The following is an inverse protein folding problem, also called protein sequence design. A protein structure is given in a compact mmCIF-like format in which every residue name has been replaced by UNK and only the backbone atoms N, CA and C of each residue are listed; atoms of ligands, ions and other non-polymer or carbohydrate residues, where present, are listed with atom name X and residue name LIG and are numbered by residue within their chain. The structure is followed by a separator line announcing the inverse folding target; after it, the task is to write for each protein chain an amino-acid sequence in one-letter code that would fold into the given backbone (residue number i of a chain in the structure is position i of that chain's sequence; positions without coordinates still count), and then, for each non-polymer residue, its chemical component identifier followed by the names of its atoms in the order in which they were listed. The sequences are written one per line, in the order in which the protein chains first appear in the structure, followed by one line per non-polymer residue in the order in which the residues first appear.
data_IF_834902034185
#
_entry.id   IF_834902034185
#
_cell.length_a   1.000
_cell.length_b   1.000
_cell.length_c   1.000
_cell.angle_alpha   90.00
_cell.angle_beta   90.00
_cell.angle_gamma   90.00
#
_symmetry.space_group_name_H-M   'P 1'
#
loop_
_entity.id
_entity.type
_entity.pdbx_description
1 polymer ?
#
# COMPACT_ATOMS: atom_id res chain seq x y z
N UNK A 1 34.83 -0.64 6.82
CA UNK A 1 35.10 -1.13 7.49
C UNK A 1 34.23 -2.35 7.90
N UNK A 2 33.89 -3.29 8.54
CA UNK A 2 32.84 -4.50 8.44
C UNK A 2 32.84 -4.61 10.38
N UNK A 3 31.65 -4.16 10.86
CA UNK A 3 31.26 -4.48 12.44
C UNK A 3 31.95 -5.18 12.45
N UNK A 4 32.07 -5.62 14.48
CA UNK A 4 32.32 -6.86 14.62
C UNK A 4 31.17 -7.67 15.07
N UNK A 5 30.92 -8.95 15.34
CA UNK A 5 29.97 -9.44 15.50
C UNK A 5 28.85 -8.93 16.87
N UNK A 6 29.78 -8.43 17.84
CA UNK A 6 29.44 -7.61 19.17
C UNK A 6 28.47 -6.35 18.74
N UNK A 7 28.73 -5.80 17.07
CA UNK A 7 28.66 -4.42 17.55
C UNK A 7 27.49 -4.86 16.66
N UNK A 8 27.50 -6.00 15.27
CA UNK A 8 25.79 -6.46 14.96
C UNK A 8 24.86 -6.59 16.14
N UNK A 9 25.45 -7.29 16.67
CA UNK A 9 24.23 -7.78 18.42
C UNK A 9 23.46 -6.62 18.87
N UNK A 10 24.26 -5.39 19.13
CA UNK A 10 24.15 -4.01 19.54
C UNK A 10 23.77 -3.46 19.10
N UNK A 11 23.13 -3.60 17.68
CA UNK A 11 23.07 -2.49 16.73
C UNK A 11 21.39 -2.33 16.84
N UNK A 12 20.50 -3.08 17.29
CA UNK A 12 19.24 -3.15 17.42
C UNK A 12 18.84 -3.06 18.81
N UNK A 13 19.48 -3.44 19.85
CA UNK A 13 19.10 -3.09 21.35
C UNK A 13 19.42 -1.22 21.29
N UNK A 14 20.56 -0.71 20.63
CA UNK A 14 21.55 0.74 21.07
C UNK A 14 20.27 1.37 20.03
N UNK A 15 19.48 0.94 19.09
CA UNK A 15 18.74 1.62 18.38
C UNK A 15 17.38 1.89 18.86
N UNK A 16 16.78 0.85 19.73
CA UNK A 16 15.66 1.13 20.05
C UNK A 16 15.73 1.60 21.48
N UNK A 17 16.88 1.68 22.32
CA UNK A 17 16.99 3.19 23.03
C UNK A 17 17.23 4.39 22.60
N UNK A 18 17.69 5.11 21.60
CA UNK A 18 17.53 5.84 20.84
C UNK A 18 16.34 6.49 20.13
N UNK A 19 15.47 5.55 20.06
CA UNK A 19 14.31 5.87 19.12
C UNK A 19 13.54 5.99 20.35
N UNK A 20 13.43 5.19 21.52
CA UNK A 20 12.71 5.69 22.76
C UNK A 20 13.50 7.28 23.66
N UNK A 21 14.64 7.22 23.68
CA UNK A 21 15.11 8.63 24.09
C UNK A 21 14.60 9.87 22.77
N UNK A 22 14.21 9.91 21.68
CA UNK A 22 13.92 10.93 20.92
C UNK A 22 12.56 10.85 20.82
N UNK A 23 11.77 9.50 20.95
CA UNK A 23 9.96 9.44 21.01
C UNK A 23 10.12 9.75 22.66
N UNK A 24 10.17 9.92 23.66
CA UNK A 24 9.54 9.81 25.06
C UNK A 24 10.27 10.88 25.65
N UNK A 25 11.28 11.47 25.87
CA UNK A 25 12.13 12.16 26.38
C UNK A 25 12.83 13.53 26.03
N UNK A 26 13.33 12.97 24.90
CA UNK A 26 13.25 14.31 24.09
C UNK A 26 11.55 14.91 23.57
N UNK A 27 11.15 14.93 24.05
CA UNK A 27 9.26 15.30 24.02
C UNK A 27 9.11 16.40 24.45
N UNK A 28 8.84 17.69 24.38
CA UNK A 28 8.50 18.67 24.89
C UNK A 28 6.99 18.36 25.55
N UNK A 29 6.63 18.77 26.54
CA UNK A 29 5.24 18.84 27.34
C UNK A 29 4.06 18.74 26.25
N UNK A 30 4.51 19.06 25.54
CA UNK A 30 2.61 19.98 24.80
C UNK A 30 3.40 20.01 23.09
N UNK A 31 3.59 18.65 22.39
CA UNK A 31 3.56 18.84 21.25
C UNK A 31 1.87 18.97 20.20
N UNK A 32 1.52 20.30 19.81
CA UNK A 32 0.18 20.12 19.62
C UNK A 32 0.27 19.82 18.24
N UNK A 33 -0.59 19.14 17.55
CA UNK A 33 -0.69 18.87 16.07
C UNK A 33 -0.15 20.43 14.87
N UNK A 34 -1.01 21.76 15.73
CA UNK A 34 -0.77 22.41 14.70
C UNK A 34 0.47 23.25 14.85
N UNK A 35 1.41 22.85 15.58
CA UNK A 35 2.61 23.06 15.66
C UNK A 35 3.86 22.49 15.93
N UNK A 36 3.44 20.94 15.63
CA UNK A 36 4.04 19.84 15.05
C UNK A 36 5.05 19.92 13.41
N UNK A 37 6.45 19.78 14.34
CA UNK A 37 7.02 19.82 12.27
C UNK A 37 7.49 18.22 12.13
N UNK A 38 6.80 17.31 12.41
CA UNK A 38 7.33 15.82 12.48
C UNK A 38 7.05 15.79 11.06
N UNK A 39 8.22 14.88 10.58
CA UNK A 39 8.09 13.92 9.70
C UNK A 39 8.10 12.56 10.01
N UNK A 40 7.07 12.06 9.19
CA UNK A 40 6.47 10.45 8.70
C UNK A 40 7.15 10.08 7.59
N UNK A 41 7.21 8.43 8.28
CA UNK A 41 7.87 7.94 6.51
C UNK A 41 7.43 6.42 6.57
N UNK A 42 6.56 6.78 5.42
CA UNK A 42 5.35 5.67 5.25
C UNK A 42 5.45 4.94 4.19
N UNK A 43 5.62 3.57 4.31
CA UNK A 43 5.66 2.56 3.00
C UNK A 43 3.96 2.60 2.70
N UNK A 44 3.72 2.19 1.70
CA UNK A 44 2.34 2.62 1.02
C UNK A 44 1.95 2.59 -0.55
N UNK A 45 1.59 1.84 -1.18
CA UNK A 45 1.44 1.66 -2.74
C UNK A 45 0.57 3.14 -3.25
N UNK A 46 0.92 2.81 -4.47
CA UNK A 46 0.47 4.60 -4.78
C UNK A 46 -1.18 3.73 -5.30
N UNK A 47 -2.06 3.03 -5.36
CA UNK A 47 -2.96 2.64 -4.75
C UNK A 47 -3.53 3.15 -3.39
N UNK A 48 -2.85 2.96 -2.72
CA UNK A 48 -3.67 3.26 -0.93
C UNK A 48 -3.38 4.76 -1.11
N UNK A 49 -2.86 5.29 -1.24
CA UNK A 49 -2.22 6.77 -1.47
C UNK A 49 -3.54 7.80 -2.04
N UNK A 50 -3.70 6.96 -3.65
CA UNK A 50 -5.15 7.32 -4.18
C UNK A 50 -5.81 7.15 -3.55
N UNK A 51 -6.49 6.38 -2.99
CA UNK A 51 -7.82 5.96 -2.64
C UNK A 51 -8.12 6.31 -1.37
N UNK A 52 -7.49 6.46 -0.61
CA UNK A 52 -7.26 6.52 1.45
C UNK A 52 -6.56 7.62 1.69
N UNK A 53 -4.95 7.55 1.52
CA UNK A 53 -4.11 8.63 2.37
C UNK A 53 -4.51 10.24 1.84
N UNK A 54 -4.38 10.14 0.76
CA UNK A 54 -4.69 11.69 0.21
C UNK A 54 -5.67 12.57 0.47
N UNK A 55 -6.84 12.26 1.05
CA UNK A 55 -8.29 12.69 1.65
C UNK A 55 -7.74 12.73 3.32
N UNK A 56 -6.57 11.64 4.16
CA UNK A 56 -5.92 11.99 5.22
C UNK A 56 -5.15 12.87 5.40
N UNK A 57 -4.57 13.31 4.04
CA UNK A 57 -3.36 14.37 4.01
C UNK A 57 -3.59 15.62 4.08
N UNK A 58 -4.88 15.80 3.06
CA UNK A 58 -5.64 16.95 2.95
C UNK A 58 -6.28 17.53 4.43
N UNK A 59 -6.78 16.65 5.00
CA UNK A 59 -7.57 16.39 6.79
C UNK A 59 -6.22 17.65 7.62
N UNK A 60 -5.18 16.64 7.65
CA UNK A 60 -3.87 16.39 8.08
C UNK A 60 -3.31 18.00 7.92
N UNK A 61 -3.31 18.44 6.29
CA UNK A 61 -2.65 19.74 6.13
C UNK A 61 -3.72 20.75 6.98
N UNK A 62 -4.46 21.42 6.81
CA UNK A 62 -5.17 21.81 7.28
C UNK A 62 -5.68 22.28 8.86
N UNK A 63 -4.83 21.07 9.55
CA UNK A 63 -4.75 21.03 11.44
C UNK A 63 -3.32 20.99 11.71
N UNK A 64 -2.55 20.55 10.58
CA UNK A 64 -1.25 20.45 10.96
C UNK A 64 0.10 20.99 9.87
N UNK A 65 0.37 21.90 9.24
CA UNK A 65 0.78 22.47 8.18
C UNK A 65 2.30 21.93 8.42
N UNK A 66 2.53 21.77 8.95
CA UNK A 66 3.91 21.77 9.41
C UNK A 66 4.58 20.37 9.16
N UNK A 67 3.89 19.36 9.28
CA UNK A 67 4.23 18.38 9.49
C UNK A 67 4.31 17.76 8.00
N UNK A 68 5.44 16.95 7.80
CA UNK A 68 6.10 16.50 6.47
C UNK A 68 5.86 14.99 6.26
N UNK A 69 5.62 14.09 4.98
CA UNK A 69 5.33 12.96 4.91
C UNK A 69 6.74 12.37 3.30
N UNK A 70 7.00 11.31 4.09
CA UNK A 70 7.35 10.78 2.97
C UNK A 70 7.00 9.48 2.31
N UNK A 71 6.69 8.69 1.64
CA UNK A 71 6.14 7.59 0.98
C UNK A 71 7.31 6.59 0.53
N UNK A 72 7.19 5.73 1.00
CA UNK A 72 7.92 4.56 0.15
C UNK A 72 7.17 3.42 -0.65
N UNK A 73 7.82 3.46 -1.96
CA UNK A 73 6.94 2.36 -2.45
C UNK A 73 7.30 0.74 -1.67
N UNK A 74 6.22 -0.36 -1.66
CA UNK A 74 6.46 -1.62 -0.89
C UNK A 74 7.28 -2.34 -1.79
N UNK A 75 8.46 -3.11 -1.09
CA UNK A 75 9.52 -3.85 -1.29
C UNK A 75 9.84 -4.43 -0.40
N UNK A 76 10.67 -6.28 -0.53
CA UNK A 76 10.94 -7.17 0.24
C UNK A 76 11.60 -6.64 1.65
N UNK A 77 11.93 -5.42 1.40
CA UNK A 77 13.06 -4.57 2.92
C UNK A 77 12.06 -4.15 3.63
N UNK A 78 10.82 -3.86 3.22
CA UNK A 78 9.89 -2.92 3.93
C UNK A 78 9.98 -3.25 5.34
N UNK A 79 9.52 -4.28 5.88
CA UNK A 79 9.10 -5.11 7.11
C UNK A 79 10.50 -4.70 8.01
N UNK A 80 11.66 -5.22 7.53
CA UNK A 80 12.83 -4.90 8.08
C UNK A 80 13.24 -3.39 8.40
N UNK A 81 13.02 -2.81 7.36
CA UNK A 81 13.20 -0.93 7.68
C UNK A 81 12.09 -0.38 8.58
N UNK A 82 10.80 -1.08 8.67
CA UNK A 82 10.18 -0.77 10.00
C UNK A 82 10.76 -1.55 11.00
N UNK A 83 11.14 -2.45 11.49
CA UNK A 83 11.98 -3.20 12.45
C UNK A 83 12.97 -2.29 13.15
N UNK A 84 13.80 -1.62 11.84
CA UNK A 84 14.98 -0.71 12.16
C UNK A 84 14.54 0.89 12.72
N UNK A 85 13.43 1.05 12.23
CA UNK A 85 12.73 2.57 12.38
C UNK A 85 13.09 3.43 11.30
N UNK A 86 13.58 2.31 10.40
CA UNK A 86 13.70 3.52 8.95
C UNK A 86 12.20 3.72 8.32
N UNK A 87 11.04 2.75 8.82
CA UNK A 87 9.85 3.28 9.06
C UNK A 87 9.26 3.75 9.99
N UNK A 88 7.92 4.19 10.09
CA UNK A 88 7.32 5.00 10.69
C UNK A 88 5.80 4.11 11.15
N UNK A 89 5.61 3.83 9.67
CA UNK A 89 4.11 3.47 8.97
C UNK A 89 4.21 2.63 7.47
N UNK A 90 3.49 0.93 8.34
CA UNK A 90 3.38 0.39 6.98
C UNK A 90 1.92 0.48 6.48
N UNK A 91 1.21 0.93 5.70
CA UNK A 91 -0.24 0.63 5.16
C UNK A 91 -0.05 -0.40 3.90
N UNK A 92 -1.05 -1.72 4.12
CA UNK A 92 -0.55 -2.69 2.91
C UNK A 92 -1.62 -3.62 3.47
N UNK A 93 -2.13 -4.80 3.12
CA UNK A 93 -2.57 -6.18 3.17
C UNK A 93 -2.17 -6.62 4.78
N UNK A 94 -2.74 -7.29 5.37
CA UNK A 94 -3.11 -7.80 6.44
C UNK A 94 -1.52 -9.03 6.37
N UNK A 95 -1.42 -9.75 5.22
CA UNK A 95 -0.29 -10.82 5.19
C UNK A 95 1.10 -9.86 5.23
N UNK A 96 1.04 -9.11 4.89
CA UNK A 96 2.48 -8.25 4.94
C UNK A 96 2.78 -7.57 6.22
N UNK A 97 1.68 -7.59 7.13
CA UNK A 97 2.08 -6.59 8.55
C UNK A 97 3.41 -7.35 9.36
N UNK A 98 3.96 -6.87 9.94
CA UNK A 98 5.50 -7.52 11.23
C UNK A 98 4.54 -7.79 11.85
N UNK A 99 4.92 -8.93 12.61
CA UNK A 99 4.37 -9.55 13.88
C UNK A 99 5.01 -9.22 14.94
N UNK A 100 5.81 -8.38 15.45
CA UNK A 100 6.38 -7.60 16.23
C UNK A 100 5.88 -6.15 16.35
N UNK A 101 5.28 -5.49 15.49
CA UNK A 101 4.59 -4.69 15.47
C UNK A 101 3.23 -4.05 15.70
N UNK A 102 2.61 -3.54 16.24
CA UNK A 102 0.85 -3.32 16.23
C UNK A 102 0.70 -3.21 15.18
N UNK A 103 -0.82 -3.40 14.59
CA UNK A 103 -1.25 -3.16 13.54
C UNK A 103 -2.89 -3.22 13.59
N UNK A 104 -3.67 -2.70 13.07
CA UNK A 104 -4.90 -1.77 13.13
C UNK A 104 -5.45 -2.50 11.68
N UNK A 105 -6.93 -3.23 11.71
CA UNK A 105 -7.38 -3.24 10.37
C UNK A 105 -7.86 -1.63 9.43
N UNK A 106 -8.10 -1.40 8.23
CA UNK A 106 -8.38 -0.26 7.92
C UNK A 106 -9.81 -0.69 6.94
N UNK A 107 -9.97 -1.13 6.22
CA UNK A 107 -11.06 -1.44 4.84
C UNK A 107 -10.61 -2.70 4.68
N UNK A 108 -11.92 -3.48 4.02
CA UNK A 108 -11.98 -4.41 2.91
C UNK A 108 -11.75 -4.08 1.87
N UNK A 109 -11.47 -4.83 0.81
CA UNK A 109 -11.63 -4.85 -0.57
C UNK A 109 -11.54 -5.94 -1.54
N UNK A 110 -12.06 -5.38 -3.05
CA UNK A 110 -12.53 -6.33 -3.48
C UNK A 110 -11.54 -6.09 -4.62
N UNK A 111 -10.95 -7.23 -5.59
CA UNK A 111 -10.50 -7.22 -7.00
C UNK A 111 -11.67 -7.64 -7.76
N UNK A 112 -11.52 -6.80 -8.53
CA UNK A 112 -12.39 -6.20 -9.89
C UNK A 112 -11.51 -6.83 -11.84
N UNK A 113 -11.63 -7.20 -12.87
CA UNK A 113 -10.99 -6.62 -13.71
C UNK A 113 -11.60 -5.46 -14.88
N UNK A 114 -10.61 -5.24 -15.57
CA UNK A 114 -10.63 -3.64 -16.24
C UNK A 114 -10.04 -3.84 -17.22
N UNK A 115 -11.00 -3.15 -18.14
CA UNK A 115 -10.92 -3.32 -19.75
C UNK A 115 -11.13 -2.08 -20.30
N UNK A 116 -10.68 -1.48 -21.82
CA UNK A 116 -11.01 -0.55 -22.39
C UNK A 116 -12.16 -1.21 -22.91
N UNK A 117 -13.12 0.39 -23.01
CA UNK A 117 -14.95 0.04 -22.73
C UNK A 117 -14.89 -0.38 -24.30
N UNK A 118 -13.76 -0.01 -25.11
CA UNK A 118 -14.32 -0.90 -26.52
C UNK A 118 -13.56 -2.10 -27.16
N UNK A 119 -13.06 -2.73 -26.18
CA UNK A 119 -12.37 -3.97 -26.24
C UNK A 119 -13.55 -4.94 -26.77
N UNK A 120 -12.76 -5.73 -28.10
CA UNK A 120 -13.92 -6.25 -28.92
C UNK A 120 -13.44 -8.02 -27.86
N UNK A 121 -13.06 -8.54 -27.35
CA UNK A 121 -13.06 -9.55 -26.90
C UNK A 121 -13.37 -9.64 -25.23
N UNK A 122 -14.17 -8.84 -24.75
CA UNK A 122 -14.70 -8.68 -23.63
C UNK A 122 -15.66 -8.86 -23.27
N UNK A 123 -16.50 -8.73 -24.35
CA UNK A 123 -18.51 -9.22 -24.59
C UNK A 123 -19.06 -8.67 -23.40
N UNK A 124 -20.02 -8.50 -22.76
CA UNK A 124 -20.85 -8.12 -22.09
C UNK A 124 -20.40 -9.26 -20.55
N UNK A 125 -20.14 -9.99 -20.65
CA UNK A 125 -19.62 -10.62 -19.30
C UNK A 125 -18.15 -11.27 -19.85
N UNK A 126 -16.75 -11.30 -19.03
CA UNK A 126 -15.57 -11.69 -18.97
C UNK A 126 -15.45 -13.09 -18.43
N UNK A 127 -15.36 -14.34 -19.71
CA UNK A 127 -15.34 -15.06 -19.50
C UNK A 127 -13.77 -15.83 -18.69
N UNK A 128 -14.09 -16.75 -18.04
CA UNK A 128 -12.29 -17.33 -17.69
C UNK A 128 -11.47 -17.88 -18.84
N UNK A 129 -11.92 -18.38 -19.76
CA UNK A 129 -11.41 -18.28 -21.32
C UNK A 129 -11.10 -17.29 -21.66
N UNK A 130 -11.51 -16.02 -21.75
CA UNK A 130 -11.12 -15.18 -22.16
C UNK A 130 -10.45 -14.09 -21.38
N UNK A 131 -10.48 -14.55 -20.06
CA UNK A 131 -9.88 -14.19 -19.06
C UNK A 131 -8.08 -14.83 -19.12
N UNK A 132 -7.77 -16.12 -19.51
CA UNK A 132 -6.95 -16.20 -19.50
C UNK A 132 -6.10 -16.26 -21.02
N UNK A 133 -6.57 -15.86 -22.27
CA UNK A 133 -6.20 -15.70 -23.30
C UNK A 133 -5.81 -14.43 -23.59
N UNK A 134 -6.62 -13.60 -22.86
CA UNK A 134 -6.17 -11.74 -23.23
C UNK A 134 -4.86 -11.49 -22.24
N UNK A 135 -4.50 -10.97 -22.95
CA UNK A 135 -2.69 -10.46 -22.39
C UNK A 135 -3.21 -9.07 -21.15
N UNK A 136 -2.69 -9.89 -20.14
CA UNK A 136 -2.48 -8.79 -18.94
C UNK A 136 -1.60 -7.55 -19.12
N UNK A 137 -1.86 -6.98 -17.97
CA UNK A 137 -0.85 -5.79 -17.09
C UNK A 137 -1.00 -6.26 -16.11
N UNK A 138 0.34 -6.05 -15.54
CA UNK A 138 0.62 -6.71 -13.86
C UNK A 138 1.07 -5.60 -13.46
N UNK A 139 1.09 -5.47 -12.03
CA UNK A 139 1.89 -4.38 -11.56
C UNK A 139 2.95 -5.35 -10.21
N UNK A 140 3.98 -4.79 -9.92
CA UNK A 140 5.20 -5.71 -9.30
C UNK A 140 5.65 -3.97 -8.69
N UNK A 141 6.19 -4.94 -7.08
CA UNK A 141 7.11 -3.75 -6.50
C UNK A 141 8.65 -4.18 -6.54
N UNK A 142 9.20 -3.16 -6.41
CA UNK A 142 10.63 -3.03 -5.68
C UNK A 142 11.46 -4.16 -7.07
N UNK A 143 12.98 -4.21 -6.58
CA UNK A 143 14.17 -4.64 -7.50
C UNK A 143 13.61 -6.10 -8.08
N UNK A 144 13.05 -7.07 -6.50
CA UNK A 144 12.74 -8.23 -7.06
C UNK A 144 11.36 -8.75 -7.55
N UNK A 145 11.28 -7.45 -8.24
CA UNK A 145 9.81 -7.76 -9.12
C UNK A 145 8.59 -8.64 -8.31
N UNK A 146 8.66 -8.14 -7.02
CA UNK A 146 7.33 -8.79 -6.38
C UNK A 146 5.95 -8.77 -6.69
N UNK A 147 5.11 -9.57 -7.40
CA UNK A 147 3.71 -9.76 -7.59
C UNK A 147 2.98 -8.55 -6.74
N UNK A 148 1.98 -7.54 -6.73
CA UNK A 148 1.15 -7.57 -6.17
C UNK A 148 0.18 -8.70 -5.53
N UNK A 149 -0.52 -8.74 -4.31
CA UNK A 149 -1.66 -9.37 -3.66
C UNK A 149 -2.42 -10.44 -5.07
N UNK A 150 -3.07 -9.89 -5.43
CA UNK A 150 -3.64 -10.27 -6.77
C UNK A 150 -3.07 -11.47 -7.73
N UNK A 151 -1.68 -11.05 -7.66
CA UNK A 151 -0.45 -11.58 -8.56
C UNK A 151 -0.28 -13.21 -7.70
N UNK A 152 -0.16 -12.63 -6.40
CA UNK A 152 0.31 -13.80 -5.26
C UNK A 152 -0.87 -15.05 -5.40
N UNK A 153 -2.08 -14.24 -5.18
CA UNK A 153 -3.55 -14.94 -5.19
C UNK A 153 -3.65 -15.85 -6.16
N UNK A 154 -3.50 -15.31 -7.52
CA UNK A 154 -3.12 -16.12 -8.78
C UNK A 154 -2.78 -17.31 -8.63
N UNK A 155 -1.17 -17.36 -8.35
CA UNK A 155 -0.37 -18.01 -8.22
C UNK A 155 -0.41 -18.97 -7.18
N UNK A 156 -1.22 -18.76 -6.00
CA UNK A 156 -1.38 -19.70 -4.91
C UNK A 156 -2.57 -20.94 -5.31
N UNK A 157 -3.58 -19.92 -6.36
CA UNK A 157 -4.65 -20.79 -7.04
C UNK A 157 -4.40 -21.44 -8.32
N UNK A 158 -3.24 -22.13 -8.70
CA UNK A 158 -2.34 -22.33 -9.66
C UNK A 158 -2.98 -21.95 -11.22
N UNK A 159 -3.44 -20.65 -11.04
CA UNK A 159 -4.09 -19.83 -12.03
C UNK A 159 -2.97 -18.92 -13.15
N UNK A 160 -2.74 -19.64 -14.07
CA UNK A 160 -1.91 -18.59 -15.18
C UNK A 160 -2.38 -17.51 -15.50
N UNK A 161 -1.63 -16.49 -16.06
CA UNK A 161 -1.87 -15.24 -16.72
C UNK A 161 -1.18 -15.12 -17.51
N UNK A 162 -1.67 -14.60 -18.86
CA UNK A 162 -0.57 -14.15 -19.86
C UNK A 162 -0.19 -13.05 -19.78
N UNK A 163 0.43 -12.34 -18.84
CA UNK A 163 1.55 -11.33 -18.56
C UNK A 163 2.06 -10.89 -19.89
N UNK A 164 1.49 -9.72 -20.52
CA UNK A 164 2.01 -8.82 -21.67
C UNK A 164 3.22 -7.30 -21.18
N UNK A 165 2.56 -6.99 -20.45
CA UNK A 165 2.83 -5.58 -19.64
C UNK A 165 2.98 -5.48 -18.02
N UNK A 166 4.30 -5.21 -17.53
CA UNK A 166 4.12 -5.20 -16.10
C UNK A 166 5.08 -3.66 -15.87
N UNK A 167 4.01 -2.99 -14.61
CA UNK A 167 4.60 -1.82 -14.22
C UNK A 167 4.61 -1.89 -12.86
N UNK A 168 5.02 -0.36 -12.44
CA UNK A 168 5.70 -0.59 -10.88
C UNK A 168 4.84 0.56 -10.20
N UNK A 169 3.59 0.24 -11.16
CA UNK A 169 2.48 1.54 -10.37
C UNK A 169 1.23 1.17 -10.85
N UNK A 170 0.60 1.04 -10.00
CA UNK A 170 -1.04 0.93 -10.00
C UNK A 170 -2.06 1.91 -11.23
N UNK A 171 -1.13 2.97 -11.40
CA UNK A 171 -1.80 4.58 -11.48
C UNK A 171 -1.52 4.30 -13.24
N UNK A 172 -0.64 3.52 -13.68
CA UNK A 172 0.16 3.49 -15.30
C UNK A 172 -0.67 2.34 -16.14
N UNK A 173 -1.74 1.33 -15.28
CA UNK A 173 -2.66 0.46 -15.74
C UNK A 173 -3.63 0.68 -16.58
N UNK A 174 -4.55 1.50 -15.78
CA UNK A 174 -5.43 2.15 -16.99
C UNK A 174 -5.31 2.57 -18.20
N UNK A 175 -4.56 3.61 -18.30
CA UNK A 175 -3.61 4.11 -19.59
C UNK A 175 -3.00 2.84 -20.52
N UNK A 176 -2.70 1.28 -20.01
CA UNK A 176 -2.17 1.06 -20.91
C UNK A 176 -2.98 -0.04 -21.23
N UNK A 177 -4.45 -0.13 -20.53
CA UNK A 177 -5.48 -0.79 -21.21
C UNK A 177 -5.97 -0.28 -22.50
N UNK A 178 -6.70 0.95 -22.54
CA UNK A 178 -7.10 2.51 -23.84
C UNK A 178 -6.13 1.79 -25.11
N UNK A 179 -7.44 1.24 -25.94
CA UNK A 179 -7.12 1.24 -27.30
C UNK A 179 -6.13 -0.14 -27.47
N UNK A 180 -6.69 -1.43 -26.60
CA UNK A 180 -5.63 -2.89 -26.77
C UNK A 180 -6.65 -3.56 -25.93
N UNK A 181 -6.84 -4.91 -26.56
CA UNK A 181 -7.02 -6.13 -26.19
C UNK A 181 -6.59 -6.41 -24.92
N UNK A 182 -5.72 -5.41 -24.47
CA UNK A 182 -5.31 -6.06 -22.46
C UNK A 182 -6.71 -6.23 -21.62
N UNK A 183 -6.34 -6.98 -20.32
CA UNK A 183 -6.88 -6.53 -19.09
C UNK A 183 -6.28 -6.17 -17.93
N UNK A 184 -6.98 -5.86 -17.26
CA UNK A 184 -5.99 -5.95 -15.62
C UNK A 184 -6.58 -6.49 -14.64
N UNK A 185 -6.16 -7.05 -13.75
CA UNK A 185 -6.96 -7.15 -12.21
C UNK A 185 -6.80 -6.03 -11.11
N UNK A 186 -7.40 -5.18 -10.81
CA UNK A 186 -7.46 -4.47 -9.37
C UNK A 186 -8.02 -4.19 -8.76
N UNK A 187 -7.61 -3.15 -7.44
CA UNK A 187 -8.49 -2.99 -6.57
C UNK A 187 -10.01 -2.09 -7.02
N UNK A 188 -11.15 -2.61 -6.73
CA UNK A 188 -12.20 -2.39 -6.71
C UNK A 188 -12.64 -0.62 -6.96
N UNK A 189 -11.85 0.33 -5.78
CA UNK A 189 -12.58 1.43 -5.83
C UNK A 189 -11.29 2.19 -6.43
N UNK A 190 -10.07 1.68 -6.90
CA UNK A 190 -8.89 2.52 -7.47
C UNK A 190 -9.65 2.53 -9.18
N UNK A 191 -10.33 0.97 -9.51
CA UNK A 191 -10.72 0.82 -11.13
C UNK A 191 -12.01 1.40 -11.15
N UNK A 192 -12.64 1.78 -10.43
CA UNK A 192 -14.14 2.74 -9.96
C UNK A 192 -13.96 4.12 -10.09
N UNK A 193 -12.82 4.81 -9.58
CA UNK A 193 -12.26 6.14 -9.93
C UNK A 193 -11.86 6.80 -11.42
N UNK A 194 -11.24 5.28 -11.89
CA UNK A 194 -10.22 5.75 -13.44
C UNK A 194 -11.76 5.28 -14.31
N UNK A 195 -12.86 4.16 -13.90
CA UNK A 195 -13.92 4.19 -15.25
C UNK A 195 -14.58 5.07 -15.63
N UNK A 196 -14.48 5.70 -14.17
CA UNK A 196 -15.77 7.52 -14.23
C UNK A 196 -14.74 8.35 -15.16
N UNK A 197 -13.82 7.81 -15.32
CA UNK A 197 -13.40 9.42 -16.18
C UNK A 197 -12.29 8.67 -17.58
N UNK A 198 -12.62 8.07 -17.77
CA UNK A 198 -11.69 6.97 -18.56
C UNK A 198 -12.67 6.39 -19.64
N UNK A 199 -12.54 5.57 -20.77
CA UNK A 199 -13.61 4.73 -21.34
C UNK A 199 -13.36 3.18 -20.79
N UNK A 200 -13.62 3.08 -19.84
CA UNK A 200 -12.67 1.49 -19.10
C UNK A 200 -14.26 1.25 -18.53
N UNK A 201 -14.60 -0.27 -18.91
CA UNK A 201 -15.15 -1.04 -18.17
C UNK A 201 -14.41 -1.77 -17.01
N UNK A 202 -15.99 -1.97 -16.11
CA UNK A 202 -15.38 -3.43 -15.22
C UNK A 202 -15.93 -4.23 -15.21
N UNK A 203 -15.15 -5.93 -14.90
CA UNK A 203 -15.98 -7.16 -14.60
C UNK A 203 -15.78 -7.93 -13.74
N UNK A 204 -16.53 -8.67 -13.13
CA UNK A 204 -16.27 -9.83 -11.93
C UNK A 204 -15.19 -10.33 -12.68
N UNK A 205 -14.23 -10.30 -11.45
CA UNK A 205 -13.13 -11.54 -11.71
C UNK A 205 -13.26 -12.75 -11.80
N UNK A 206 -13.30 -13.90 -13.10
CA UNK A 206 -13.90 -14.73 -13.30
C UNK A 206 -13.77 -16.23 -12.52
N UNK A 207 -13.10 -15.65 -11.56
CA UNK A 207 -12.58 -16.67 -10.56
C UNK A 207 -13.08 -16.12 -9.24
N UNK A 208 -12.95 -16.90 -7.96
CA UNK A 208 -13.36 -16.48 -6.54
C UNK A 208 -11.97 -16.39 -6.23
N UNK A 209 -11.76 -14.71 -5.55
CA UNK A 209 -10.84 -14.34 -4.56
C UNK A 209 -11.13 -14.18 -3.45
N UNK A 210 -10.13 -13.95 -2.46
CA UNK A 210 -10.47 -13.50 -1.15
C UNK A 210 -10.67 -12.00 -1.03
N UNK A 211 -11.33 -11.81 -0.11
CA UNK A 211 -11.41 -10.30 -0.10
C UNK A 211 -10.09 -9.69 0.74
N UNK A 212 -9.55 -8.66 0.03
CA UNK A 212 -8.25 -8.21 0.54
C UNK A 212 -8.46 -7.47 1.80
N UNK A 213 -7.82 -7.16 2.86
CA UNK A 213 -7.82 -6.23 4.14
C UNK A 213 -7.25 -5.69 4.63
N UNK A 214 -7.06 -4.57 4.02
CA UNK A 214 -6.22 -2.92 4.13
C UNK A 214 -5.69 -2.90 5.87
N UNK A 215 -4.67 -3.09 6.26
CA UNK A 215 -3.96 -2.35 7.81
C UNK A 215 -3.25 -1.60 7.74
N UNK A 216 -3.43 -0.99 9.23
CA UNK A 216 -2.30 0.22 9.40
C UNK A 216 -1.33 -0.81 10.22
N UNK A 217 0.18 -0.64 9.85
CA UNK A 217 0.80 -1.32 10.78
C UNK A 217 2.11 -0.29 11.27
N UNK A 218 2.72 0.07 12.30
CA UNK A 218 3.36 1.10 13.20
C UNK A 218 4.42 0.89 13.82
N UNK A 219 5.40 1.19 13.62
CA UNK A 219 6.72 0.94 14.95
C UNK A 219 6.43 0.95 16.36
N UNK A 220 6.53 0.04 16.81
CA UNK A 220 6.27 -0.01 18.24
C UNK A 220 5.81 1.39 19.22
N UNK A 221 7.58 2.20 18.85
CA UNK A 221 7.63 3.23 19.72
C UNK A 221 7.08 4.27 19.80
N UNK A 222 6.35 4.02 18.40
CA UNK A 222 4.51 4.96 18.70
C UNK A 222 3.62 4.84 19.31
N UNK A 223 3.54 3.24 20.03
CA UNK A 223 2.06 3.70 21.06
C UNK A 223 1.82 4.60 21.75
N UNK A 224 2.43 5.14 22.49
CA UNK A 224 2.29 6.39 23.28
C UNK A 224 2.51 7.39 22.89
N UNK A 225 3.09 7.51 21.66
CA UNK A 225 2.73 8.84 20.79
C UNK A 225 1.60 9.43 20.41
N UNK A 226 1.15 11.20 20.97
CA UNK A 226 -0.21 11.65 21.57
C UNK A 226 -0.20 11.92 19.74
N UNK A 227 1.21 12.59 19.18
CA UNK A 227 1.01 12.87 17.29
C UNK A 227 0.97 11.82 16.52
N UNK A 228 1.29 10.34 16.74
CA UNK A 228 0.80 9.20 16.11
C UNK A 228 -0.35 9.03 15.85
N UNK A 229 -0.92 9.05 17.73
CA UNK A 229 -2.45 8.77 17.65
C UNK A 229 -3.05 9.76 16.96
N UNK A 230 -2.81 11.02 17.22
CA UNK A 230 -3.87 11.98 16.02
C UNK A 230 -3.69 11.42 15.06
N UNK A 231 -2.53 11.79 13.96
CA UNK A 231 -2.50 11.35 12.64
C UNK A 231 -3.12 10.08 12.43
N UNK A 232 -2.73 9.09 13.15
CA UNK A 232 -3.45 7.51 13.09
C UNK A 232 -4.97 7.70 12.82
N UNK A 233 -5.87 8.44 13.74
CA UNK A 233 -7.35 8.71 13.89
C UNK A 233 -7.57 9.20 13.08
N UNK A 234 -7.15 10.35 11.92
CA UNK A 234 -6.73 10.86 10.67
C UNK A 234 -6.48 9.93 9.05
N UNK A 235 -5.99 9.09 9.71
CA UNK A 235 -5.74 7.65 8.72
C UNK A 235 -6.61 6.88 8.49
N UNK A 236 -7.89 6.37 9.83
CA UNK A 236 -8.99 5.30 9.96
C UNK A 236 -9.83 6.34 9.78
N UNK A 237 -10.33 7.37 10.06
CA UNK A 237 -10.96 8.25 9.45
C UNK A 237 -11.11 8.08 7.90
N UNK A 238 -10.21 8.15 6.98
CA UNK A 238 -10.57 8.36 5.76
C UNK A 238 -10.54 7.36 5.20
N UNK A 239 -10.44 5.97 6.13
CA UNK A 239 -10.62 4.58 5.42
C UNK A 239 -11.90 4.35 5.30
N UNK A 240 -13.00 4.99 5.58
CA UNK A 240 -14.78 4.46 4.93
C UNK A 240 -15.18 4.79 3.55
#
# INVERSE_FOLDING_TARGET
MRPTPLAEELREPVRDVLMKIQTSIARRPVDEPATSKRHFRIMASDYVINVMLKDALQAVHQEAPSMTFEFFSPDAQSTGMLNRGELDIIVAPERFMAADHPAEALFDEEFVCLAWADNPHTGEMLTLDAWQQLGHVSVVFGRERQPGLEGNLFAESGLSRRIEVVTHSYHCVPQLLIGTSRIATLHRRLAEQYAAMLPLRLFPVPVTLPMMREFIGWHRSLDNDPIFGWLKAKIVASAR
#
